data_IF_675382551400
#
_entry.id   IF_675382551400
#
_cell.length_a   1.000
_cell.length_b   1.000
_cell.length_c   1.000
_cell.angle_alpha   90.00
_cell.angle_beta   90.00
_cell.angle_gamma   90.00
#
_symmetry.space_group_name_H-M   'P 1'
#
loop_
_entity.id
_entity.type
_entity.pdbx_description
1 polymer ?
#
# COMPACT_ATOMS: atom_id res chain seq x y z
N UNK A 1 9.46 17.94 -3.04
CA UNK A 1 8.09 18.01 -3.31
C UNK A 1 7.45 17.80 -2.27
N UNK A 2 6.61 19.05 -2.36
CA UNK A 2 5.79 19.33 -0.67
C UNK A 2 4.65 17.72 -0.71
N UNK A 3 5.28 17.61 1.09
CA UNK A 3 3.80 16.61 1.33
C UNK A 3 2.71 16.38 1.14
N UNK A 4 1.80 16.20 -0.02
CA UNK A 4 0.42 15.65 -0.09
C UNK A 4 -0.25 14.89 0.69
N UNK A 5 -1.20 15.11 1.73
CA UNK A 5 -1.94 14.12 1.70
C UNK A 5 -2.53 12.85 1.03
N UNK A 6 -2.08 11.69 1.05
CA UNK A 6 -2.96 10.71 0.63
C UNK A 6 -4.00 10.89 -0.17
N UNK A 7 -5.20 10.96 -0.11
CA UNK A 7 -6.50 11.56 -0.61
C UNK A 7 -5.89 12.82 -1.64
N UNK A 8 -5.66 14.00 -1.40
CA UNK A 8 -5.27 14.97 -2.03
C UNK A 8 -4.59 14.83 -3.35
N UNK A 9 -3.27 13.55 -2.93
CA UNK A 9 -2.29 13.63 -3.89
C UNK A 9 -3.29 12.35 -4.87
N UNK A 10 -3.80 11.72 -4.43
CA UNK A 10 -5.17 10.53 -5.54
C UNK A 10 -5.92 11.64 -6.20
N UNK A 11 -6.73 12.49 -5.31
CA UNK A 11 -7.84 13.35 -6.75
C UNK A 11 -7.05 14.43 -7.57
N UNK A 12 -5.52 15.27 -7.12
CA UNK A 12 -5.02 15.59 -7.88
C UNK A 12 -4.35 14.75 -8.95
N UNK A 13 -3.85 13.40 -8.96
CA UNK A 13 -3.16 12.56 -10.46
C UNK A 13 -4.64 12.18 -10.90
N UNK A 14 -5.57 11.96 -10.18
CA UNK A 14 -7.16 11.67 -11.37
C UNK A 14 -7.11 12.92 -11.62
N UNK A 15 -7.39 14.00 -11.40
CA UNK A 15 -7.43 15.50 -12.58
C UNK A 15 -6.19 15.52 -13.67
N UNK A 16 -4.97 15.37 -13.36
CA UNK A 16 -4.21 15.86 -14.37
C UNK A 16 -3.97 14.49 -15.16
N UNK A 17 -3.88 13.32 -14.60
CA UNK A 17 -4.51 12.59 -15.63
C UNK A 17 -5.84 12.11 -16.63
N UNK A 18 -6.85 12.81 -16.12
CA UNK A 18 -7.90 12.39 -16.93
C UNK A 18 -8.02 13.73 -18.19
N UNK A 19 -7.11 14.53 -17.56
CA UNK A 19 -7.19 15.20 -18.91
C UNK A 19 -6.21 15.31 -20.21
N UNK A 20 -5.20 14.39 -19.55
CA UNK A 20 -4.33 14.33 -20.66
C UNK A 20 -3.10 14.73 -20.24
N UNK A 21 -2.83 15.22 -19.45
CA UNK A 21 -1.73 16.57 -18.83
C UNK A 21 -0.58 15.87 -18.93
N UNK A 22 0.55 16.74 -19.35
CA UNK A 22 1.93 15.90 -19.20
C UNK A 22 2.71 17.01 -18.52
N UNK A 23 2.30 16.98 -17.14
CA UNK A 23 2.60 17.80 -15.87
C UNK A 23 3.81 17.39 -15.36
N UNK A 24 3.45 16.07 -15.44
CA UNK A 24 3.96 14.90 -14.37
C UNK A 24 5.26 13.42 -15.41
N UNK A 25 5.74 13.61 -15.58
CA UNK A 25 6.23 12.51 -16.27
C UNK A 25 6.51 11.45 -15.02
N UNK A 26 6.26 11.42 -14.12
CA UNK A 26 7.12 10.02 -13.59
C UNK A 26 6.07 10.04 -12.20
N UNK A 27 4.74 9.23 -11.94
CA UNK A 27 3.89 9.05 -10.78
C UNK A 27 4.16 7.76 -9.64
N UNK A 28 4.07 8.51 -8.36
CA UNK A 28 3.90 7.13 -7.52
C UNK A 28 2.51 7.00 -7.33
N UNK A 29 2.39 5.39 -7.19
CA UNK A 29 0.96 5.01 -6.98
C UNK A 29 0.85 3.73 -5.82
N UNK A 30 -0.36 4.24 -5.44
CA UNK A 30 -0.56 3.00 -4.81
C UNK A 30 -1.16 2.15 -5.72
N UNK A 31 -0.65 0.81 -5.07
CA UNK A 31 -0.58 -1.04 -5.72
C UNK A 31 -2.30 -0.86 -5.99
N UNK A 32 -3.35 -0.36 -5.17
CA UNK A 32 -4.89 -0.62 -5.14
C UNK A 32 -5.34 0.70 -6.08
N UNK A 33 -4.49 1.35 -6.59
CA UNK A 33 -4.98 2.37 -7.97
C UNK A 33 -4.80 1.33 -9.03
N UNK A 34 -3.61 0.80 -9.31
CA UNK A 34 -3.14 0.63 -10.67
C UNK A 34 -4.19 -0.06 -11.53
N UNK A 35 -5.13 -0.31 -11.42
CA UNK A 35 -5.97 -1.24 -12.26
C UNK A 35 -7.02 -0.10 -12.61
N UNK A 36 -7.08 1.05 -12.03
CA UNK A 36 -8.11 2.11 -12.83
C UNK A 36 -6.54 2.81 -13.68
N UNK A 37 -5.92 3.68 -12.89
CA UNK A 37 -4.70 3.92 -13.92
C UNK A 37 -4.67 3.11 -15.63
N UNK A 38 -4.62 1.22 -15.40
CA UNK A 38 -4.14 0.45 -16.29
C UNK A 38 -5.66 0.56 -17.45
N UNK A 39 -6.71 0.38 -16.92
CA UNK A 39 -8.06 0.73 -17.13
C UNK A 39 -8.57 1.94 -18.18
N UNK A 40 -8.05 3.09 -17.79
CA UNK A 40 -7.82 4.63 -18.48
C UNK A 40 -6.74 4.64 -19.30
N UNK A 41 -5.80 3.88 -19.28
CA UNK A 41 -4.58 4.14 -20.31
C UNK A 41 -3.85 4.75 -19.93
N UNK A 42 -3.58 5.83 -18.82
CA UNK A 42 -3.20 6.85 -18.13
C UNK A 42 -1.70 6.34 -18.40
N UNK A 43 -1.16 5.24 -18.31
CA UNK A 43 0.20 4.85 -18.11
C UNK A 43 0.72 4.25 -18.92
N UNK A 44 2.06 4.19 -19.85
CA UNK A 44 2.90 3.37 -20.90
C UNK A 44 3.47 2.05 -20.04
N UNK A 45 3.38 1.03 -20.32
CA UNK A 45 4.50 -0.23 -20.25
C UNK A 45 5.83 0.50 -20.22
N UNK A 46 6.39 -0.20 -19.50
CA UNK A 46 8.03 0.40 -19.55
C UNK A 46 8.80 -0.61 -20.97
N UNK A 47 8.14 -1.37 -21.45
CA UNK A 47 8.70 -2.07 -22.76
C UNK A 47 8.06 -1.73 -23.56
N UNK A 48 7.49 -0.82 -23.73
CA UNK A 48 6.49 0.07 -25.10
C UNK A 48 7.37 1.64 -25.09
N UNK A 49 7.68 2.14 -23.85
CA UNK A 49 8.71 2.97 -24.09
C UNK A 49 9.98 2.55 -24.74
N UNK A 50 10.59 1.44 -24.20
CA UNK A 50 11.65 1.02 -24.21
C UNK A 50 12.16 0.43 -25.96
N UNK A 51 10.16 0.06 -26.62
CA UNK A 51 10.55 -0.40 -28.19
C UNK A 51 10.62 1.06 -28.88
N UNK A 52 10.02 2.32 -28.46
CA UNK A 52 9.95 3.59 -29.21
C UNK A 52 11.49 4.13 -28.93
N UNK A 53 12.49 3.55 -28.08
CA UNK A 53 13.41 4.37 -28.18
C UNK A 53 14.60 3.14 -27.55
N UNK A 54 15.12 2.53 -28.63
CA UNK A 54 16.19 1.48 -28.40
C UNK A 54 17.49 2.00 -28.00
N UNK A 55 17.45 3.08 -27.81
CA UNK A 55 19.01 4.20 -26.93
C UNK A 55 18.69 4.01 -25.20
N UNK A 56 17.58 3.69 -25.18
CA UNK A 56 17.40 3.17 -24.01
C UNK A 56 17.97 2.03 -23.06
N UNK A 57 18.42 1.81 -21.83
CA UNK A 57 18.65 0.78 -20.97
C UNK A 57 17.46 -0.05 -20.31
N UNK A 58 17.44 -1.02 -21.13
CA UNK A 58 16.28 -1.96 -20.14
C UNK A 58 16.07 -1.89 -18.66
N UNK A 59 15.01 -2.04 -17.94
CA UNK A 59 14.70 -1.89 -16.43
C UNK A 59 15.48 -2.87 -15.91
N UNK A 60 15.86 -2.88 -14.97
CA UNK A 60 16.97 -4.03 -14.34
C UNK A 60 15.71 -4.16 -12.89
N UNK A 61 15.14 -5.33 -12.64
CA UNK A 61 14.49 -5.77 -11.50
C UNK A 61 15.10 -6.90 -10.44
N UNK A 62 16.02 -7.40 -10.87
CA UNK A 62 16.94 -8.54 -10.55
C UNK A 62 17.28 -8.34 -8.69
N UNK A 63 17.35 -6.66 -8.96
CA UNK A 63 17.45 -6.52 -7.10
C UNK A 63 15.71 -6.28 -6.36
N UNK A 64 15.15 -6.29 -6.84
CA UNK A 64 13.60 -6.05 -6.76
C UNK A 64 13.61 -7.26 -6.04
N UNK A 65 12.18 -8.00 -5.00
CA UNK A 65 11.60 -8.84 -4.42
C UNK A 65 10.93 -9.37 -5.54
N UNK A 66 10.76 -10.65 -5.98
CA UNK A 66 10.14 -10.61 -7.33
C UNK A 66 8.37 -10.58 -7.43
N UNK A 67 7.91 -11.20 -6.02
CA UNK A 67 6.68 -10.86 -5.40
C UNK A 67 6.27 -9.77 -5.91
N UNK A 68 6.89 -8.46 -5.42
CA UNK A 68 6.10 -6.91 -5.26
C UNK A 68 5.97 -6.97 -6.91
N UNK A 69 7.07 -7.19 -7.91
CA UNK A 69 6.67 -6.75 -9.39
C UNK A 69 4.82 -7.73 -9.91
N UNK A 70 4.37 -8.18 -9.04
CA UNK A 70 3.13 -8.90 -9.49
C UNK A 70 2.35 -7.56 -9.04
N UNK A 71 2.46 -6.70 -8.12
CA UNK A 71 1.68 -5.48 -7.87
C UNK A 71 1.54 -4.12 -9.37
N UNK A 72 3.00 -4.43 -9.71
CA UNK A 72 3.18 -3.78 -10.87
C UNK A 72 3.38 -3.90 -12.28
N UNK A 73 2.84 -5.27 -12.77
CA UNK A 73 2.87 -5.80 -14.15
C UNK A 73 1.61 -6.93 -14.18
N UNK A 74 1.61 -6.28 -15.81
CA UNK A 74 -0.12 -6.88 -16.36
C UNK A 74 0.42 -7.38 -17.70
N UNK A 75 -0.11 -8.58 -17.74
CA UNK A 75 0.21 -9.23 -19.46
C UNK A 75 1.35 -9.30 -19.91
N UNK A 76 2.50 -9.78 -18.66
CA UNK A 76 3.68 -9.72 -18.68
C UNK A 76 4.34 -8.30 -19.15
N UNK A 77 4.15 -7.62 -19.12
CA UNK A 77 4.38 -5.93 -18.98
C UNK A 77 4.59 -5.12 -17.59
N UNK A 78 5.92 -4.61 -17.71
CA UNK A 78 5.85 -3.61 -16.39
C UNK A 78 5.42 -2.10 -16.88
N UNK A 79 4.83 -1.87 -15.46
CA UNK A 79 4.00 -0.53 -15.85
C UNK A 79 4.79 0.08 -14.53
N UNK A 80 6.22 0.12 -13.82
CA UNK A 80 6.61 0.83 -13.08
C UNK A 80 7.49 0.28 -12.30
N UNK A 81 8.17 0.51 -11.12
CA UNK A 81 9.02 0.12 -10.47
C UNK A 81 8.84 -0.32 -8.79
N UNK A 82 8.36 -1.19 -8.26
CA UNK A 82 7.99 -1.33 -6.79
C UNK A 82 8.66 -0.77 -5.73
N UNK A 83 8.46 0.75 -5.25
CA UNK A 83 9.17 1.32 -4.74
C UNK A 83 9.00 1.51 -3.09
N UNK A 84 7.79 0.70 -2.10
CA UNK A 84 8.02 0.52 -1.12
C UNK A 84 6.47 -0.65 -0.53
N UNK A 85 7.06 -1.34 0.00
CA UNK A 85 5.73 -2.58 0.20
C UNK A 85 5.62 -2.59 2.19
N UNK A 86 4.38 -2.48 2.28
CA UNK A 86 4.12 -2.36 3.81
C UNK A 86 3.28 -4.27 3.89
N UNK A 87 3.77 -4.16 4.58
CA UNK A 87 3.90 -5.81 5.44
C UNK A 87 2.98 -5.73 7.15
N UNK A 88 1.77 -5.73 6.93
CA UNK A 88 0.93 -5.84 8.21
C UNK A 88 1.54 -6.88 9.24
N UNK A 89 2.09 -6.45 10.46
CA UNK A 89 2.64 -7.32 11.21
C UNK A 89 1.72 -7.12 13.24
N UNK A 90 1.69 -7.73 13.42
CA UNK A 90 1.04 -7.80 15.03
C UNK A 90 2.62 -7.41 15.61
N UNK A 91 1.61 -5.76 16.73
CA UNK A 91 2.37 -5.56 17.55
C UNK A 91 1.98 -5.25 18.77
N UNK A 92 2.40 -5.12 19.78
CA UNK A 92 1.61 -5.30 20.81
C UNK A 92 2.60 -5.07 21.77
N UNK A 93 1.97 -4.32 23.13
CA UNK A 93 2.87 -3.85 24.73
C UNK A 93 2.88 -4.63 25.69
N UNK A 94 4.24 -5.17 25.22
CA UNK A 94 4.34 -6.39 26.19
C UNK A 94 4.34 -6.31 28.16
N UNK A 95 4.89 -4.95 28.38
CA UNK A 95 4.25 -4.58 29.70
C UNK A 95 3.19 -5.01 30.10
N UNK A 96 1.75 -4.29 29.17
CA UNK A 96 0.48 -4.58 29.60
C UNK A 96 0.00 -5.62 29.64
N UNK A 97 0.60 -7.17 28.67
CA UNK A 97 0.72 -8.33 28.42
C UNK A 97 0.74 -8.95 29.81
N UNK A 98 2.45 -8.48 29.72
CA UNK A 98 2.75 -8.90 31.59
C UNK A 98 2.04 -8.85 32.79
N UNK A 99 1.21 -7.39 33.12
CA UNK A 99 0.82 -6.97 34.10
C UNK A 99 -0.68 -8.03 33.93
N UNK A 100 -1.41 -8.11 33.36
CA UNK A 100 -2.43 -8.71 33.26
C UNK A 100 -2.20 -10.44 33.08
N UNK A 101 -0.93 -10.49 32.93
CA UNK A 101 -0.59 -12.28 33.04
C UNK A 101 -0.90 -12.77 31.45
N UNK A 102 -1.09 -12.39 29.97
CA UNK A 102 -1.60 -12.75 28.43
C UNK A 102 -0.65 -12.90 28.53
N UNK A 103 -0.90 -14.16 27.40
CA UNK A 103 0.12 -14.77 26.46
C UNK A 103 0.09 -14.46 24.83
N UNK A 104 1.19 -14.32 24.20
CA UNK A 104 1.24 -13.88 22.79
C UNK A 104 -0.07 -14.15 22.15
N UNK A 105 -0.96 -13.80 21.44
CA UNK A 105 -1.96 -14.48 20.43
C UNK A 105 -1.83 -15.06 19.85
N UNK A 106 -2.23 -16.45 19.23
CA UNK A 106 -1.28 -16.89 18.07
C UNK A 106 -3.40 -17.28 17.24
N UNK A 107 -3.79 -16.92 17.33
CA UNK A 107 -5.19 -16.83 16.73
C UNK A 107 -6.35 -16.16 16.84
N UNK A 108 -6.91 -15.69 16.54
CA UNK A 108 -7.99 -14.29 16.45
C UNK A 108 -8.97 -14.48 17.48
N UNK A 109 -9.00 -15.48 18.06
CA UNK A 109 -10.46 -15.84 18.88
C UNK A 109 -9.16 -15.11 20.22
N UNK A 110 -7.89 -15.83 20.78
CA UNK A 110 -7.23 -15.11 21.87
C UNK A 110 -6.66 -13.94 20.95
N UNK A 111 -6.61 -13.28 20.21
CA UNK A 111 -6.84 -11.76 20.07
C UNK A 111 -7.60 -10.99 20.57
N UNK A 112 -8.98 -11.26 20.38
CA UNK A 112 -9.90 -10.56 20.55
C UNK A 112 -10.12 -10.93 21.64
N UNK A 113 -9.48 -11.68 22.89
CA UNK A 113 -9.64 -12.25 24.22
C UNK A 113 -8.52 -10.96 24.95
N UNK A 114 -7.22 -10.87 24.05
CA UNK A 114 -6.58 -9.78 24.77
C UNK A 114 -6.98 -8.39 24.90
N UNK A 115 -7.40 -8.34 23.46
CA UNK A 115 -7.83 -7.01 23.16
C UNK A 115 -8.94 -6.18 24.24
N UNK A 116 -9.92 -7.07 24.60
CA UNK A 116 -10.97 -6.99 25.63
C UNK A 116 -10.82 -7.00 26.90
N UNK A 117 -8.96 -7.92 27.36
CA UNK A 117 -8.87 -8.02 28.76
C UNK A 117 -8.27 -6.49 28.61
N UNK A 118 -7.50 -5.86 27.88
CA UNK A 118 -6.41 -4.71 27.95
C UNK A 118 -7.09 -3.34 27.61
N UNK A 119 -8.62 -3.65 26.93
CA UNK A 119 -9.57 -2.40 26.77
C UNK A 119 -9.87 -1.70 28.63
N UNK A 120 -9.80 -0.76 28.83
CA UNK A 120 -10.32 0.87 29.95
C UNK A 120 -10.26 2.12 29.29
N UNK A 121 -11.14 2.40 30.09
CA UNK A 121 -11.12 4.19 29.56
C UNK A 121 -9.63 4.92 29.42
N UNK A 122 -8.70 4.42 29.82
CA UNK A 122 -7.12 4.93 29.02
C UNK A 122 -6.78 4.30 28.25
N UNK A 123 -6.72 2.91 27.98
CA UNK A 123 -6.01 1.98 27.20
C UNK A 123 -7.32 1.88 26.19
N UNK A 124 -7.18 1.61 24.82
CA UNK A 124 -7.56 1.12 23.56
C UNK A 124 -6.95 -0.50 23.57
N UNK A 125 -7.80 -1.35 23.76
CA UNK A 125 -7.64 -3.34 23.43
C UNK A 125 -7.05 -3.53 22.60
N UNK A 126 -7.41 -2.75 21.44
CA UNK A 126 -6.78 -2.61 19.73
C UNK A 126 -6.50 -1.15 19.24
N UNK A 127 -5.45 -1.25 18.46
CA UNK A 127 -5.34 -0.05 18.03
C UNK A 127 -4.93 -0.45 16.28
N UNK A 128 -5.72 -0.12 15.04
CA UNK A 128 -5.66 -0.39 14.23
C UNK A 128 -4.33 0.74 13.57
N UNK A 129 -2.91 0.25 13.77
CA UNK A 129 -2.13 1.20 13.43
C UNK A 129 -1.77 1.67 11.90
N UNK A 130 -3.30 2.68 11.87
CA UNK A 130 -3.32 3.47 11.00
C UNK A 130 -4.54 4.28 10.71
N UNK A 131 -3.90 5.62 11.01
CA UNK A 131 -4.46 6.57 11.22
C UNK A 131 -5.37 6.96 10.01
N UNK A 132 -6.62 7.65 10.36
CA UNK A 132 -7.41 8.31 9.14
C UNK A 132 -6.46 8.50 7.76
N UNK A 133 -5.22 8.96 7.37
CA UNK A 133 -4.18 9.42 6.36
C UNK A 133 -3.23 7.91 6.26
N UNK A 134 -3.13 6.54 6.77
CA UNK A 134 -2.41 5.39 6.45
C UNK A 134 -3.38 4.56 6.00
N UNK A 135 -4.71 4.59 7.03
CA UNK A 135 -5.72 3.28 7.13
C UNK A 135 -6.12 2.80 5.61
N UNK A 136 -5.62 3.98 4.54
CA UNK A 136 -6.34 3.32 3.33
C UNK A 136 -4.88 2.62 2.54
N UNK A 137 -3.18 2.51 2.92
CA UNK A 137 -2.79 2.76 2.09
C UNK A 137 -1.96 0.80 2.49
N UNK A 138 -2.79 0.56 3.33
CA UNK A 138 -3.02 -1.51 3.58
C UNK A 138 -4.43 -1.71 4.29
N UNK A 139 -5.24 -1.23 4.72
CA UNK A 139 -6.36 -1.21 5.18
C UNK A 139 -7.43 -2.42 4.09
N UNK A 140 -7.40 -3.58 4.20
CA UNK A 140 -7.83 -4.59 4.23
C UNK A 140 -9.25 -4.94 5.42
N UNK A 141 -9.74 -4.89 5.36
CA UNK A 141 -10.77 -5.35 6.90
C UNK A 141 -12.73 -5.51 5.92
N UNK A 142 -12.63 -5.79 5.28
CA UNK A 142 -13.60 -5.93 4.56
C UNK A 142 -14.51 -7.32 5.82
N UNK A 143 -15.64 -6.41 6.96
CA UNK A 143 -16.32 -7.06 7.52
C UNK A 143 -17.64 -7.68 6.55
N UNK A 144 -18.40 -8.37 5.95
CA UNK A 144 -19.22 -8.73 5.46
C UNK A 144 -20.61 -9.32 6.51
N UNK A 145 -21.39 -8.39 6.67
CA UNK A 145 -22.86 -9.61 7.07
C UNK A 145 -23.32 -10.08 6.05
#
# INVERSE_FOLDING_TARGET
ADPVPQNEHYEKLLVEMSQGSSTYDLLTLDALFINQVLGNQWVKAVEDIQAEDASLQPLQYQNVIPESLKFVQRDGKHYGIPLTLATPIFVYRKDLFEAKGLSVPTNWDDYRKCAEALHTNEVAGNILLLGGQDAHMSGDWATRL
#
